data_IF_648018129609
#
_entry.id   IF_648018129609
#
_cell.length_a   1.000
_cell.length_b   1.000
_cell.length_c   1.000
_cell.angle_alpha   90.00
_cell.angle_beta   90.00
_cell.angle_gamma   90.00
#
_symmetry.space_group_name_H-M   'P 1'
#
loop_
_entity.id
_entity.type
_entity.pdbx_description
1 polymer ?
#
# COMPACT_ATOMS: atom_id res chain seq x y z
N UNK A 1 1.78 7.74 -18.37
CA UNK A 1 0.68 8.72 -17.95
C UNK A 1 -0.11 8.04 -16.30
N UNK A 2 -0.16 8.62 -15.48
CA UNK A 2 -0.82 8.61 -14.28
C UNK A 2 -2.41 8.30 -14.49
N UNK A 3 -2.97 6.88 -13.48
CA UNK A 3 -4.53 6.71 -13.96
C UNK A 3 -5.37 8.17 -13.62
N UNK A 4 -6.53 7.99 -14.68
CA UNK A 4 -7.21 9.34 -14.68
C UNK A 4 -8.29 8.46 -14.16
N UNK A 5 -8.72 7.46 -13.51
CA UNK A 5 -9.49 6.74 -12.70
C UNK A 5 -9.34 7.04 -10.84
N UNK A 6 -10.36 7.82 -10.78
CA UNK A 6 -10.25 7.93 -9.26
C UNK A 6 -10.81 6.71 -8.17
N UNK A 7 -10.63 7.19 -6.67
CA UNK A 7 -10.98 5.70 -6.20
C UNK A 7 -12.99 6.13 -6.28
N UNK A 8 -13.69 5.03 -5.54
CA UNK A 8 -15.14 4.98 -5.76
C UNK A 8 -15.94 5.24 -6.78
N UNK A 9 -15.35 4.81 -8.03
CA UNK A 9 -16.25 5.64 -9.60
C UNK A 9 -17.44 5.01 -10.15
N UNK A 10 -17.47 3.92 -8.93
CA UNK A 10 -19.09 3.47 -9.21
C UNK A 10 -19.99 3.51 -8.04
N UNK A 11 -19.98 4.99 -7.24
CA UNK A 11 -20.49 4.88 -5.84
C UNK A 11 -22.32 5.52 -6.13
N UNK A 12 -22.10 5.98 -6.99
CA UNK A 12 -23.89 5.98 -7.38
C UNK A 12 -25.10 4.91 -8.25
N UNK A 13 -24.34 3.96 -7.83
CA UNK A 13 -25.19 2.84 -8.10
C UNK A 13 -25.09 1.37 -7.18
N UNK A 14 -26.21 1.48 -6.81
CA UNK A 14 -26.87 0.28 -5.68
C UNK A 14 -26.29 -1.35 -6.42
N UNK A 15 -25.61 -2.24 -5.80
CA UNK A 15 -25.41 -3.53 -6.13
C UNK A 15 -26.48 -4.07 -6.71
N UNK A 16 -26.95 -4.56 -7.37
CA UNK A 16 -28.10 -5.08 -8.23
C UNK A 16 -27.74 -6.85 -8.45
N UNK A 17 -28.42 -7.84 -8.59
CA UNK A 17 -28.23 -9.05 -9.21
C UNK A 17 -27.77 -8.82 -11.01
N UNK A 18 -26.80 -9.43 -11.04
CA UNK A 18 -25.95 -9.23 -12.53
C UNK A 18 -24.70 -8.61 -12.70
N UNK A 19 -24.28 -7.93 -11.92
CA UNK A 19 -23.25 -7.38 -11.91
C UNK A 19 -22.11 -7.85 -11.87
N UNK A 20 -21.18 -8.26 -12.54
CA UNK A 20 -20.27 -8.74 -12.56
C UNK A 20 -18.96 -8.29 -11.89
N UNK A 21 -18.43 -8.68 -10.94
CA UNK A 21 -17.64 -9.10 -9.64
C UNK A 21 -16.15 -8.68 -10.16
N UNK A 22 -15.47 -7.85 -9.93
CA UNK A 22 -14.30 -8.04 -10.48
C UNK A 22 -13.36 -8.60 -9.67
N UNK A 23 -12.00 -8.89 -9.25
CA UNK A 23 -11.14 -9.33 -8.28
C UNK A 23 -10.21 -8.45 -8.35
N UNK A 24 -9.63 -8.30 -7.51
CA UNK A 24 -9.04 -6.88 -6.62
C UNK A 24 -7.80 -7.58 -5.59
N UNK A 25 -6.49 -7.09 -6.10
CA UNK A 25 -5.59 -7.30 -4.61
C UNK A 25 -5.57 -5.73 -3.86
N UNK A 26 -4.77 -6.74 -2.46
CA UNK A 26 -4.53 -5.42 -1.84
C UNK A 26 -3.47 -5.71 -1.60
N UNK A 27 -2.16 -4.84 -1.58
CA UNK A 27 -0.79 -4.93 -1.28
C UNK A 27 -0.27 -4.49 0.26
N UNK A 28 -0.19 -5.47 1.01
CA UNK A 28 -0.27 -5.69 2.48
C UNK A 28 0.91 -5.02 3.01
N UNK A 29 2.40 -5.73 2.35
CA UNK A 29 3.50 -5.00 2.68
C UNK A 29 4.12 -4.73 1.34
N UNK A 30 5.35 -4.30 1.73
CA UNK A 30 6.50 -4.22 0.64
C UNK A 30 8.18 -3.84 1.73
N UNK A 31 9.07 -5.09 1.48
CA UNK A 31 10.00 -4.66 2.45
C UNK A 31 11.32 -4.63 1.46
N UNK A 32 12.20 -4.15 1.59
CA UNK A 32 13.51 -4.48 1.66
C UNK A 32 14.20 -5.69 2.25
N UNK A 33 13.97 -6.67 2.04
CA UNK A 33 14.72 -7.81 2.93
C UNK A 33 15.81 -7.86 3.38
N UNK A 34 16.75 -7.56 2.47
CA UNK A 34 17.93 -7.78 2.30
C UNK A 34 19.01 -6.37 1.45
N UNK A 35 19.74 -6.34 1.89
CA UNK A 35 20.27 -5.16 0.93
C UNK A 35 22.14 -5.33 1.23
N UNK A 36 23.28 -5.43 -0.36
CA UNK A 36 24.38 -5.41 -0.31
C UNK A 36 24.91 -4.23 0.88
N UNK A 37 24.27 -3.46 0.54
CA UNK A 37 24.73 -1.68 1.13
C UNK A 37 24.45 -1.61 2.58
N UNK A 38 23.72 -2.87 3.08
CA UNK A 38 23.42 -3.06 4.63
C UNK A 38 22.20 -2.06 4.66
N UNK A 39 21.91 -1.78 6.34
CA UNK A 39 21.06 -0.76 7.36
C UNK A 39 22.07 -0.23 7.95
N UNK A 40 21.28 1.13 8.05
CA UNK A 40 20.35 1.96 7.86
C UNK A 40 20.03 2.29 5.95
N UNK A 41 18.66 2.33 5.55
CA UNK A 41 19.09 2.86 4.32
C UNK A 41 17.79 4.09 4.19
N UNK A 42 18.54 4.89 3.40
CA UNK A 42 17.36 6.29 3.27
C UNK A 42 16.71 6.10 1.64
N UNK A 43 15.64 5.63 1.93
CA UNK A 43 15.20 4.76 0.05
C UNK A 43 14.42 6.39 -0.21
N UNK A 44 14.30 6.33 -1.13
CA UNK A 44 13.49 7.18 -2.42
C UNK A 44 12.82 6.55 -3.61
N UNK A 45 12.17 7.11 -4.55
CA UNK A 45 11.95 7.18 -5.88
C UNK A 45 10.78 6.59 -5.85
N UNK A 46 10.44 5.02 -6.25
CA UNK A 46 8.89 5.03 -6.94
C UNK A 46 8.61 3.37 -7.19
N UNK A 47 7.46 2.84 -6.59
CA UNK A 47 6.72 1.47 -6.85
C UNK A 47 5.52 2.39 -7.40
N UNK A 48 5.21 1.56 -8.63
CA UNK A 48 4.09 1.46 -9.59
C UNK A 48 3.41 0.15 -9.46
N UNK A 49 2.23 0.32 -9.65
CA UNK A 49 1.43 -1.13 -10.34
C UNK A 49 1.00 -0.22 -11.14
N UNK A 50 0.71 -1.18 -12.57
CA UNK A 50 -0.29 -1.40 -13.51
C UNK A 50 -1.22 -2.37 -13.37
N UNK A 51 -2.54 -2.11 -13.44
CA UNK A 51 -3.68 -2.64 -13.32
C UNK A 51 -4.51 -3.62 -14.71
N UNK A 52 -5.15 -4.26 -14.91
CA UNK A 52 -5.89 -4.52 -15.95
C UNK A 52 -6.87 -3.94 -15.98
N UNK A 53 -7.18 -2.59 -15.25
CA UNK A 53 -8.00 -1.38 -15.64
C UNK A 53 -7.93 -0.48 -16.80
N UNK A 54 -6.70 -0.14 -16.99
CA UNK A 54 -6.70 0.97 -17.15
C UNK A 54 -4.66 1.09 -17.94
N UNK A 55 -3.89 0.10 -17.57
CA UNK A 55 -2.35 0.03 -17.54
C UNK A 55 -1.91 1.30 -17.22
N UNK A 56 -2.23 2.51 -16.61
CA UNK A 56 -1.68 3.38 -16.41
C UNK A 56 -0.84 3.53 -14.65
N UNK A 57 -0.05 4.55 -14.61
CA UNK A 57 0.64 4.45 -13.37
C UNK A 57 -0.50 4.76 -12.13
N UNK A 58 -0.44 3.65 -11.28
CA UNK A 58 -0.86 4.17 -9.98
C UNK A 58 0.66 3.68 -8.70
N UNK A 59 0.40 5.01 -8.28
CA UNK A 59 2.35 5.17 -7.23
C UNK A 59 1.87 4.15 -5.71
N UNK A 60 2.27 3.66 -5.32
CA UNK A 60 2.13 2.50 -4.73
C UNK A 60 2.95 3.09 -3.49
N UNK A 61 4.49 3.50 -3.71
CA UNK A 61 5.25 4.19 -3.03
C UNK A 61 5.83 5.57 -3.88
N UNK A 62 6.06 6.73 -3.36
CA UNK A 62 6.60 8.08 -4.13
C UNK A 62 7.02 8.91 -2.84
N UNK A 63 8.43 8.74 -3.17
CA UNK A 63 9.63 9.88 -2.45
C UNK A 63 10.22 10.17 -3.11
N UNK A 64 10.63 11.97 -2.74
CA UNK A 64 11.46 12.52 -3.20
C UNK A 64 12.76 12.51 -3.06
N UNK A 65 14.17 13.04 -3.54
CA UNK A 65 15.69 12.75 -2.79
C UNK A 65 15.64 13.18 -1.53
N UNK A 66 14.79 14.63 -1.57
CA UNK A 66 15.24 15.11 -0.10
C UNK A 66 14.21 14.84 1.13
N UNK A 67 13.26 14.12 0.49
CA UNK A 67 12.15 13.51 1.68
C UNK A 67 12.50 11.75 1.48
N UNK A 68 13.56 11.05 1.70
CA UNK A 68 13.89 9.79 2.07
C UNK A 68 13.18 9.24 2.97
N UNK A 69 12.61 7.82 3.29
CA UNK A 69 12.29 6.96 3.83
C UNK A 69 13.77 6.45 4.59
N UNK A 70 13.77 6.54 5.59
CA UNK A 70 14.69 5.98 6.42
C UNK A 70 14.15 4.82 7.05
N UNK A 71 14.96 3.12 6.07
CA UNK A 71 14.93 2.28 6.82
C UNK A 71 16.04 1.63 7.50
N UNK A 72 15.88 1.07 8.63
CA UNK A 72 16.40 0.56 10.02
C UNK A 72 16.86 -0.77 9.87
N UNK A 73 15.95 -1.56 9.83
CA UNK A 73 15.85 -2.90 9.23
C UNK A 73 15.19 -3.58 8.20
N UNK A 74 15.87 -4.77 8.04
CA UNK A 74 14.94 -5.68 6.74
C UNK A 74 13.35 -6.10 7.39
N UNK A 75 12.80 -5.48 8.53
CA UNK A 75 11.44 -5.62 8.91
C UNK A 75 10.64 -4.75 9.13
N UNK A 76 11.28 -3.25 8.74
CA UNK A 76 10.41 -2.17 8.48
C UNK A 76 10.02 -1.95 7.04
N UNK A 77 8.86 -1.66 7.05
CA UNK A 77 7.83 -1.70 5.87
C UNK A 77 8.12 -0.31 5.45
N UNK A 78 8.45 0.07 4.13
CA UNK A 78 8.18 0.90 3.12
C UNK A 78 6.68 1.44 3.14
N UNK A 79 6.67 3.17 4.07
CA UNK A 79 5.42 3.52 3.75
C UNK A 79 4.92 4.01 2.81
N UNK A 80 4.00 2.88 2.32
CA UNK A 80 2.93 2.81 1.31
C UNK A 80 2.68 4.20 1.37
N UNK A 81 1.74 5.11 0.18
CA UNK A 81 0.93 6.19 -0.07
C UNK A 81 -0.27 5.89 -0.90
N UNK A 82 -0.30 4.48 -1.44
CA UNK A 82 -1.15 4.03 -2.18
C UNK A 82 -1.72 2.62 -2.03
N UNK A 83 -2.42 1.87 -2.62
CA UNK A 83 -2.76 2.72 -4.01
C UNK A 83 -4.06 3.53 -3.67
N UNK A 84 -4.23 4.48 -4.77
CA UNK A 84 -5.19 5.43 -4.71
C UNK A 84 -6.45 5.02 -5.06
N UNK A 85 -6.49 3.49 -5.69
CA UNK A 85 -8.24 2.87 -5.99
C UNK A 85 -8.05 1.59 -6.04
N UNK A 86 -8.78 0.84 -6.05
CA UNK A 86 -8.41 -0.66 -6.27
C UNK A 86 -7.85 -1.00 -7.35
N UNK A 87 -6.64 -1.80 -7.02
CA UNK A 87 -6.16 -2.79 -8.04
C UNK A 87 -6.68 -4.04 -8.92
N UNK A 88 -7.45 -3.77 -9.62
CA UNK A 88 -8.05 -4.70 -10.11
C UNK A 88 -7.63 -5.79 -11.40
N UNK A 89 -7.65 -6.93 -11.13
CA UNK A 89 -7.09 -8.07 -11.44
C UNK A 89 -7.85 -8.80 -12.70
N UNK A 90 -7.88 -8.70 -14.14
CA UNK A 90 -8.48 -9.71 -14.95
C UNK A 90 -7.17 -10.98 -15.40
N UNK A 91 -6.32 -9.65 -15.93
CA UNK A 91 -5.13 -10.73 -16.83
C UNK A 91 -4.07 -10.57 -15.33
N UNK A 92 -3.07 -9.39 -15.63
CA UNK A 92 -2.40 -8.75 -14.52
C UNK A 92 -2.35 -7.52 -14.02
N UNK A 93 -1.66 -7.80 -12.73
CA UNK A 93 -0.69 -6.50 -11.88
C UNK A 93 0.49 -6.45 -12.12
N UNK A 94 1.50 -5.80 -12.97
CA UNK A 94 2.65 -5.37 -13.11
C UNK A 94 3.04 -4.53 -11.91
N UNK A 95 4.03 -4.85 -11.37
CA UNK A 95 4.53 -3.93 -10.17
C UNK A 95 5.76 -3.32 -11.06
N UNK A 96 6.50 -1.89 -11.15
CA UNK A 96 7.80 -0.73 -11.74
C UNK A 96 8.09 -0.91 -10.08
N UNK A 97 9.16 -1.46 -10.19
CA UNK A 97 10.25 -0.83 -9.37
C UNK A 97 11.42 -0.01 -9.38
N UNK A 98 11.65 1.15 -8.87
CA UNK A 98 12.82 1.63 -9.52
C UNK A 98 13.00 2.41 -7.82
N UNK A 99 13.88 1.58 -7.02
CA UNK A 99 14.51 2.70 -5.96
C UNK A 99 15.69 2.96 -5.67
N UNK A 100 16.19 4.11 -5.00
CA UNK A 100 17.31 4.40 -4.87
C UNK A 100 17.51 5.10 -3.38
N UNK A 101 18.59 5.01 -3.34
CA UNK A 101 19.44 5.65 -1.99
C UNK A 101 20.14 6.71 -2.12
N UNK A 102 20.06 7.86 -0.79
CA UNK A 102 20.79 9.01 -1.30
C UNK A 102 22.32 9.15 -0.51
N UNK A 103 22.19 7.83 -0.04
CA UNK A 103 23.71 7.00 0.93
C UNK A 103 23.89 5.78 1.12
N UNK A 104 25.00 5.28 1.51
CA UNK A 104 25.51 4.27 1.21
C UNK A 104 26.71 4.26 2.28
N UNK A 105 26.73 3.11 3.40
CA UNK A 105 27.48 3.42 4.59
C UNK A 105 28.08 4.44 5.05
N UNK A 106 27.00 5.44 5.30
CA UNK A 106 27.15 6.78 5.97
C UNK A 106 28.17 7.45 5.17
N UNK A 107 28.37 7.38 3.51
CA UNK A 107 28.88 7.88 2.63
C UNK A 107 27.42 8.58 1.37
N UNK A 108 27.44 9.77 1.45
CA UNK A 108 26.52 10.56 0.44
C UNK A 108 26.95 9.90 -1.07
N UNK A 109 25.73 9.51 -1.25
CA UNK A 109 26.11 9.17 -3.17
C UNK A 109 24.59 9.96 -3.70
N UNK A 110 25.11 10.33 -5.50
CA UNK A 110 24.55 10.52 -6.35
C UNK A 110 23.65 9.83 -6.87
N UNK A 111 22.57 9.49 -6.52
CA UNK A 111 21.33 8.68 -7.27
C UNK A 111 21.78 7.09 -7.40
N UNK A 112 22.01 6.33 -6.48
CA UNK A 112 22.43 5.05 -6.76
C UNK A 112 21.30 4.31 -6.59
N UNK A 113 20.60 3.23 -7.89
CA UNK A 113 19.56 2.59 -7.79
C UNK A 113 19.75 1.33 -6.49
N UNK A 114 19.44 0.84 -5.33
CA UNK A 114 19.40 0.14 -4.55
C UNK A 114 18.32 -1.48 -5.27
N UNK A 115 17.43 -0.91 -6.06
CA UNK A 115 16.37 -2.15 -6.30
C UNK A 115 15.53 -1.60 -7.69
N UNK A 116 15.72 -2.60 -8.96
CA UNK A 116 15.08 -1.84 -9.97
C UNK A 116 15.13 -3.49 -10.86
N UNK A 117 13.52 -3.19 -10.98
CA UNK A 117 12.80 -4.54 -12.07
C UNK A 117 11.22 -4.36 -11.85
N UNK A 118 10.83 -5.33 -12.51
CA UNK A 118 8.93 -5.76 -12.87
C UNK A 118 8.98 -6.98 -12.14
N UNK A 119 7.82 -6.72 -11.34
CA UNK A 119 7.17 -7.96 -10.66
C UNK A 119 5.96 -8.12 -11.47
N UNK A 120 5.21 -9.27 -11.12
CA UNK A 120 4.08 -9.67 -11.54
C UNK A 120 3.03 -10.37 -11.42
N UNK A 121 1.55 -10.02 -10.58
CA UNK A 121 0.97 -10.67 -10.12
C UNK A 121 -0.21 -11.53 -11.18
N UNK A 122 0.03 -12.88 -11.57
CA UNK A 122 -0.53 -13.27 -13.20
C UNK A 122 -2.13 -13.62 -12.29
N UNK A 123 -3.38 -13.01 -12.79
CA UNK A 123 -4.76 -13.02 -12.32
C UNK A 123 -5.05 -14.23 -13.11
N UNK A 124 -4.83 -14.94 -14.26
CA UNK A 124 -5.08 -16.19 -14.82
C UNK A 124 -5.22 -16.85 -14.03
N UNK A 125 -3.69 -17.32 -13.50
CA UNK A 125 -3.08 -18.37 -13.10
C UNK A 125 -4.05 -18.27 -11.72
N UNK A 126 -4.11 -17.35 -10.83
CA UNK A 126 -4.91 -17.28 -9.45
C UNK A 126 -6.21 -17.80 -10.03
N UNK A 127 -7.18 -17.68 -10.76
CA UNK A 127 -8.60 -18.08 -11.39
C UNK A 127 -8.53 -19.69 -11.33
N UNK A 128 -7.48 -20.41 -11.59
CA UNK A 128 -7.27 -21.50 -12.09
C UNK A 128 -7.07 -21.99 -10.68
N UNK A 129 -7.42 -21.54 -9.48
CA UNK A 129 -7.63 -22.52 -8.58
C UNK A 129 -8.61 -22.26 -7.26
N UNK A 130 -8.62 -22.98 -6.71
CA UNK A 130 -9.93 -22.40 -5.20
C UNK A 130 -9.05 -21.21 -4.71
N UNK A 131 -10.14 -20.23 -4.22
CA UNK A 131 -9.79 -19.08 -2.71
C UNK A 131 -8.95 -19.75 -2.27
N UNK A 132 -7.91 -19.02 -1.84
CA UNK A 132 -7.04 -19.33 -0.77
C UNK A 132 -7.17 -18.31 -0.36
N UNK A 133 -7.41 -17.62 1.29
CA UNK A 133 -7.11 -17.06 1.93
C UNK A 133 -6.09 -16.22 2.62
N UNK A 134 -5.09 -16.31 1.74
CA UNK A 134 -3.48 -16.34 2.30
C UNK A 134 -3.38 -15.12 2.12
N UNK A 135 -1.87 -14.65 2.62
CA UNK A 135 -0.74 -13.42 2.11
C UNK A 135 0.09 -14.16 1.60
N UNK A 136 0.52 -13.90 0.29
CA UNK A 136 1.31 -14.14 -0.91
C UNK A 136 2.48 -13.19 -1.35
N UNK A 137 3.21 -13.77 -1.17
CA UNK A 137 4.91 -12.77 -1.23
C UNK A 137 5.81 -12.96 -3.38
N UNK A 138 5.47 -11.75 -3.59
CA UNK A 138 6.38 -11.94 -4.76
C UNK A 138 7.66 -11.40 -4.28
N UNK A 139 9.11 -12.05 -5.07
CA UNK A 139 10.25 -11.54 -4.92
C UNK A 139 10.97 -11.25 -5.82
N UNK A 140 11.65 -9.94 -5.48
CA UNK A 140 12.46 -9.38 -7.00
C UNK A 140 13.82 -9.47 -6.30
N UNK A 141 14.90 -10.19 -6.64
CA UNK A 141 16.05 -9.83 -6.61
C UNK A 141 16.70 -9.20 -7.82
N UNK A 142 17.26 -7.67 -7.18
CA UNK A 142 17.88 -7.26 -8.06
C UNK A 142 18.77 -5.63 -7.96
N UNK A 143 19.81 -5.96 -8.14
CA UNK A 143 20.68 -4.86 -8.17
C UNK A 143 21.61 -5.27 -7.06
N UNK A 144 20.77 -4.37 -5.74
CA UNK A 144 21.95 -4.61 -4.41
C UNK A 144 20.73 -4.90 -3.59
N UNK A 145 19.62 -5.54 -3.72
CA UNK A 145 18.63 -5.58 -3.12
C UNK A 145 17.69 -6.87 -3.32
N UNK A 146 16.98 -7.36 -2.27
CA UNK A 146 16.06 -8.11 -2.37
C UNK A 146 14.76 -7.60 -1.93
N UNK A 147 13.41 -7.54 -2.39
CA UNK A 147 12.38 -6.89 -2.11
C UNK A 147 11.23 -8.02 -2.15
N UNK A 148 10.64 -7.76 -0.86
CA UNK A 148 9.26 -8.70 -1.00
C UNK A 148 8.12 -8.03 -0.79
N UNK A 149 7.26 -7.80 -1.95
CA UNK A 149 5.83 -7.64 -1.84
C UNK A 149 5.13 -8.53 -1.25
N UNK A 150 3.94 -8.40 -0.14
CA UNK A 150 3.26 -8.86 0.25
C UNK A 150 1.97 -8.14 -0.07
N UNK A 151 0.76 -9.55 -0.58
CA UNK A 151 -0.44 -8.94 -1.41
C UNK A 151 -1.75 -10.13 -1.05
N UNK A 152 -2.68 -9.85 -1.16
CA UNK A 152 -3.64 -10.48 -1.09
C UNK A 152 -5.05 -10.57 -2.45
N UNK A 153 -5.16 -11.75 -2.69
CA UNK A 153 -5.94 -11.40 -3.99
C UNK A 153 -7.60 -12.08 -3.61
N UNK A 154 -7.93 -11.05 -3.54
CA UNK A 154 -9.75 -10.39 -3.31
C UNK A 154 -10.68 -11.09 -4.00
N UNK A 155 -11.54 -11.93 -3.86
CA UNK A 155 -12.58 -12.53 -5.45
C UNK A 155 -13.14 -12.13 -4.51
N UNK A 156 -14.68 -11.45 -5.71
CA UNK A 156 -15.79 -10.99 -5.79
C UNK A 156 -15.55 -9.42 -5.10
N UNK A 157 -14.78 -8.56 -5.18
CA UNK A 157 -14.41 -7.56 -4.45
C UNK A 157 -15.29 -6.10 -4.76
N UNK A 158 -15.09 -5.51 -4.05
CA UNK A 158 -15.55 -4.23 -3.81
C UNK A 158 -14.30 -3.44 -3.56
N UNK A 159 -14.52 -2.33 -3.74
CA UNK A 159 -12.99 -1.22 -3.08
C UNK A 159 -13.55 -0.36 -1.98
N UNK A 160 -13.46 -0.60 -0.62
CA UNK A 160 -13.49 0.64 0.30
C UNK A 160 -12.41 1.57 0.47
N UNK A 161 -13.24 2.99 0.41
CA UNK A 161 -12.32 3.97 1.03
C UNK A 161 -12.76 4.40 2.33
N UNK A 162 -11.32 4.65 3.22
CA UNK A 162 -11.65 4.66 4.53
C UNK A 162 -11.37 6.35 5.21
N UNK A 163 -12.10 7.28 5.16
CA UNK A 163 -12.13 8.29 5.94
C UNK A 163 -12.15 8.13 7.47
N UNK A 164 -11.47 9.32 7.92
CA UNK A 164 -11.81 9.38 9.41
C UNK A 164 -12.12 11.01 9.39
N UNK A 165 -12.41 11.15 10.90
CA UNK A 165 -12.89 12.52 11.29
C UNK A 165 -12.84 12.78 12.85
N UNK A 166 -11.87 13.76 13.16
CA UNK A 166 -11.91 13.93 14.81
C UNK A 166 -13.56 14.92 15.01
N UNK A 167 -14.21 14.46 15.67
CA UNK A 167 -15.55 15.38 15.97
C UNK A 167 -15.05 16.39 17.02
N UNK A 168 -14.08 16.70 18.15
CA UNK A 168 -13.47 17.91 18.75
C UNK A 168 -13.08 19.04 17.69
N UNK A 169 -13.58 19.93 18.62
CA UNK A 169 -13.27 21.12 17.44
C UNK A 169 -12.04 22.01 18.01
N UNK A 170 -11.70 22.38 16.75
CA UNK A 170 -10.11 22.96 17.13
C UNK A 170 -8.89 21.79 15.95
N UNK A 171 -7.80 22.05 15.62
CA UNK A 171 -6.88 21.55 15.19
C UNK A 171 -6.43 20.54 16.33
N UNK A 172 -6.68 19.05 16.03
CA UNK A 172 -6.10 17.73 16.91
C UNK A 172 -5.47 17.05 16.04
N UNK A 173 -3.60 16.71 16.66
CA UNK A 173 -3.09 15.77 15.84
C UNK A 173 -3.59 14.69 16.57
N UNK A 174 -3.72 13.52 15.56
CA UNK A 174 -4.19 11.97 15.64
C UNK A 174 -2.28 11.33 15.80
N UNK A 175 -1.79 10.83 16.70
CA UNK A 175 -0.88 9.99 17.48
C UNK A 175 -1.54 8.84 17.99
N UNK A 176 -1.27 7.65 16.75
CA UNK A 176 -1.65 6.19 16.79
C UNK A 176 -1.33 5.37 15.51
N UNK A 177 -2.27 4.89 15.23
CA UNK A 177 -2.16 3.20 14.34
C UNK A 177 -3.74 3.48 13.75
N UNK A 178 -3.63 2.87 12.07
CA UNK A 178 -5.40 3.16 11.67
C UNK A 178 -4.87 2.08 10.54
N UNK A 179 -5.50 0.50 11.28
CA UNK A 179 -5.46 -0.43 10.72
C UNK A 179 -7.08 -1.33 10.02
N UNK A 180 -6.99 -1.89 8.83
CA UNK A 180 -7.99 -2.29 8.42
C UNK A 180 -7.66 -4.16 8.19
N UNK A 181 -8.05 -4.76 8.51
CA UNK A 181 -8.40 -6.47 8.69
C UNK A 181 -9.59 -6.63 8.15
N UNK A 182 -9.58 -7.64 7.21
CA UNK A 182 -11.17 -8.10 6.57
C UNK A 182 -10.60 -9.79 7.23
N UNK A 183 -12.12 -9.94 6.98
CA UNK A 183 -12.31 -11.44 8.21
C UNK A 183 -11.78 -11.96 7.29
N UNK A 184 -11.49 -12.87 6.26
CA UNK A 184 -11.02 -14.06 6.06
C UNK A 184 -9.09 -14.49 6.33
N UNK A 185 -8.89 -13.10 5.94
CA UNK A 185 -7.28 -12.71 5.48
C UNK A 185 -6.69 -12.33 6.71
N UNK A 186 -5.45 -13.64 7.23
CA UNK A 186 -4.62 -12.89 8.41
C UNK A 186 -3.72 -12.13 8.97
N UNK A 187 -4.41 -10.92 7.80
CA UNK A 187 -3.00 -9.85 8.23
C UNK A 187 -3.84 -8.73 8.03
N UNK A 188 -2.92 -7.99 8.88
CA UNK A 188 -3.27 -6.15 8.83
C UNK A 188 -2.92 -6.01 7.70
N UNK A 189 -3.68 -4.71 7.02
CA UNK A 189 -3.44 -3.48 6.36
C UNK A 189 -2.84 -2.22 6.81
N UNK A 190 -1.67 -2.25 7.10
CA UNK A 190 -1.62 -0.46 7.89
C UNK A 190 -1.64 0.17 6.80
N UNK A 191 -2.78 1.36 6.90
CA UNK A 191 -3.28 2.75 6.70
C UNK A 191 -2.89 3.89 7.06
N UNK A 192 -2.03 3.99 8.17
CA UNK A 192 -1.83 4.53 8.92
C UNK A 192 -0.82 4.44 9.97
N UNK A 193 0.67 4.50 10.85
CA UNK A 193 1.53 3.96 11.95
C UNK A 193 2.01 5.97 12.04
N UNK A 194 1.93 6.63 13.07
CA UNK A 194 2.82 7.69 13.71
C UNK A 194 4.20 7.33 13.24
N UNK A 195 4.35 6.31 14.25
CA UNK A 195 5.91 5.74 14.39
C UNK A 195 6.85 6.48 12.91
N UNK A 196 6.11 5.66 11.84
CA UNK A 196 6.80 5.28 10.49
C UNK A 196 6.24 6.81 9.46
N UNK A 197 5.05 7.17 9.68
CA UNK A 197 4.83 8.26 8.80
C UNK A 197 4.49 9.70 9.16
N UNK A 198 4.68 9.60 10.93
CA UNK A 198 4.68 10.89 11.65
C UNK A 198 2.94 11.29 12.36
N UNK A 199 2.86 12.16 13.01
CA UNK A 199 1.25 12.48 13.01
C UNK A 199 0.57 12.83 11.96
N UNK A 200 -0.92 12.76 12.14
CA UNK A 200 -2.19 13.18 11.13
C UNK A 200 -2.44 14.50 12.27
N UNK A 201 -2.81 15.47 11.06
CA UNK A 201 -3.35 16.71 11.87
C UNK A 201 -4.69 17.04 11.15
N UNK A 202 -5.45 17.04 11.73
CA UNK A 202 -7.02 17.19 11.47
C UNK A 202 -7.01 18.00 10.48
N UNK A 203 -8.32 18.95 9.43
CA UNK A 203 -8.41 20.15 9.30
C UNK A 203 -9.14 20.41 9.71
N UNK A 204 -9.79 21.74 9.80
CA UNK A 204 -10.56 22.50 9.61
C UNK A 204 -12.12 21.86 9.89
N UNK A 205 -12.16 20.77 9.39
CA UNK A 205 -13.28 19.91 8.89
C UNK A 205 -13.29 18.86 9.74
N UNK A 206 -11.93 18.64 10.93
CA UNK A 206 -12.25 17.48 11.55
C UNK A 206 -11.20 16.57 11.02
N UNK A 207 -11.22 16.16 9.24
CA UNK A 207 -10.71 15.45 8.49
C UNK A 207 -8.93 14.76 8.57
N UNK A 208 -8.82 13.90 8.48
CA UNK A 208 -7.24 12.75 8.52
C UNK A 208 -6.99 12.61 7.75
N UNK A 209 -5.84 13.47 7.04
CA UNK A 209 -5.86 12.93 5.67
C UNK A 209 -4.38 11.72 5.66
N UNK A 210 -4.90 10.50 5.38
CA UNK A 210 -4.28 9.26 5.32
C UNK A 210 -3.71 9.59 4.06
N UNK A 211 -2.36 9.31 4.36
CA UNK A 211 -1.60 8.56 2.59
C UNK A 211 -2.29 7.33 2.01
N UNK A 212 -2.88 6.15 2.79
CA UNK A 212 -3.51 5.09 2.47
C UNK A 212 -4.87 4.95 3.05
N UNK A 213 -6.12 4.77 2.10
CA UNK A 213 -6.81 4.94 2.46
C UNK A 213 -7.97 4.03 1.37
N UNK A 214 -7.11 2.95 0.97
CA UNK A 214 -8.00 2.05 -0.13
C UNK A 214 -7.93 0.97 0.02
N UNK A 215 -8.91 -0.11 0.57
CA UNK A 215 -8.91 -1.76 0.80
C UNK A 215 -10.08 -2.15 0.01
N UNK A 216 -9.29 -3.52 -0.57
CA UNK A 216 -10.43 -4.01 -1.35
C UNK A 216 -11.04 -5.12 -0.59
N UNK A 217 -12.55 -5.70 -0.17
CA UNK A 217 -13.17 -6.79 0.48
C UNK A 217 -13.81 -7.27 -0.37
N UNK A 218 -14.19 -8.63 0.14
CA UNK A 218 -15.01 -9.89 -0.94
C UNK A 218 -16.54 -9.06 -0.22
N UNK A 219 -17.32 -9.30 -1.07
CA UNK A 219 -18.62 -8.78 -0.65
C UNK A 219 -19.67 -9.80 0.44
N UNK A 220 -18.47 -10.76 0.55
CA UNK A 220 -18.73 -12.17 1.45
C UNK A 220 -17.96 -11.98 2.41
N UNK A 221 -17.24 -11.06 3.38
CA UNK A 221 -16.28 -10.43 3.64
C UNK A 221 -16.90 -9.09 4.69
N UNK A 222 -16.66 -8.94 5.74
CA UNK A 222 -16.32 -7.84 6.80
C UNK A 222 -15.08 -7.65 6.80
N UNK A 223 -15.39 -6.13 6.58
CA UNK A 223 -14.11 -5.30 6.83
C UNK A 223 -13.90 -4.99 8.53
N UNK A 224 -12.88 -4.72 9.01
CA UNK A 224 -12.55 -4.62 10.60
C UNK A 224 -11.69 -3.33 10.64
N UNK A 225 -12.24 -1.92 11.03
CA UNK A 225 -11.17 -0.88 11.52
C UNK A 225 -10.50 -1.29 12.78
N UNK A 226 -9.65 -0.98 12.96
CA UNK A 226 -8.78 -1.10 14.70
C UNK A 226 -8.03 0.22 14.55
N UNK A 227 -8.44 1.27 15.23
CA UNK A 227 -7.87 2.66 15.51
C UNK A 227 -7.31 2.41 16.70
N UNK A 228 -5.72 2.72 17.20
CA UNK A 228 -5.29 2.43 18.63
C UNK A 228 -4.32 4.35 18.48
N UNK A 229 -4.89 4.25 19.85
CA UNK A 229 -4.12 5.68 19.73
C UNK A 229 -3.13 5.59 20.65
N UNK A 230 -1.51 5.97 20.71
CA UNK A 230 -0.53 5.89 21.80
C UNK A 230 -0.98 7.20 22.45
N UNK A 231 -0.43 6.42 23.92
CA UNK A 231 -0.50 7.25 24.93
C UNK A 231 0.69 8.31 24.68
N UNK A 232 0.36 9.45 25.35
CA UNK A 232 1.31 10.33 25.10
C UNK A 232 2.42 10.30 26.25
N UNK A 233 3.78 9.95 25.97
CA UNK A 233 4.48 9.86 27.09
C UNK A 233 4.35 11.24 27.87
N UNK A 234 4.39 10.62 28.92
CA UNK A 234 4.53 11.59 30.27
C UNK A 234 5.83 11.37 30.40
#
# INVERSE_FOLDING_TARGET
MESPVDAMHNTNRVFQDGFRMCNLANIVTVNIVSSDYGYPLNVYSTIIARDSLDRKCIYLFRRGKDSCQNISSMNDPLVLTGPKRGLMIFDSIIFEVDLKVNDVNGRKVNDKRVSRGLMEINGIFRLSFPPKYIVQTKKLVSMHSTLDLNYTFVRKAVEGTIEMRILEAGPVNFHGKIIARTSSFPCDIMLHDSKLAGMLTAGEDGILQTARRVVSVSVDETLLLTVTIAADGV
#
